data_IF_074105737670
#
_entry.id   IF_074105737670
#
_cell.length_a   1.000
_cell.length_b   1.000
_cell.length_c   1.000
_cell.angle_alpha   90.00
_cell.angle_beta   90.00
_cell.angle_gamma   90.00
#
_symmetry.space_group_name_H-M   'P 1'
#
loop_
_entity.id
_entity.type
_entity.pdbx_description
1 polymer ?
#
# COMPACT_ATOMS: atom_id res chain seq x y z
N UNK A 1 16.28 -32.06 23.01
CA UNK A 1 14.85 -31.46 22.34
C UNK A 1 13.55 -31.79 21.74
N UNK A 2 12.73 -31.93 21.66
CA UNK A 2 11.43 -32.03 20.51
C UNK A 2 11.76 -31.54 19.45
N UNK A 3 11.13 -32.04 18.21
CA UNK A 3 11.66 -31.53 16.94
C UNK A 3 10.94 -30.06 16.83
N UNK A 4 9.49 -30.07 17.48
CA UNK A 4 8.74 -28.77 17.63
C UNK A 4 9.79 -27.63 18.10
N UNK A 5 10.05 -27.96 19.29
CA UNK A 5 10.86 -26.62 20.09
C UNK A 5 12.55 -26.56 19.47
N UNK A 6 13.16 -27.29 18.70
CA UNK A 6 14.09 -27.03 17.71
C UNK A 6 13.54 -26.28 16.74
N UNK A 7 12.64 -26.13 16.36
CA UNK A 7 11.72 -25.43 14.93
C UNK A 7 11.79 -24.22 15.39
N UNK A 8 10.79 -24.13 16.89
CA UNK A 8 11.12 -22.42 17.04
C UNK A 8 11.59 -21.85 17.71
N UNK A 9 13.06 -22.40 18.16
CA UNK A 9 14.38 -22.20 18.37
C UNK A 9 14.93 -21.59 16.80
N UNK A 10 14.90 -22.15 15.78
CA UNK A 10 15.27 -21.84 14.51
C UNK A 10 14.31 -20.62 14.10
N UNK A 11 13.29 -20.60 14.44
CA UNK A 11 12.19 -19.31 13.95
C UNK A 11 12.55 -18.00 14.83
N UNK A 12 12.58 -18.10 16.34
CA UNK A 12 13.55 -17.55 17.18
C UNK A 12 14.96 -16.47 16.38
N UNK A 13 15.86 -17.51 16.04
CA UNK A 13 16.97 -17.17 15.23
C UNK A 13 16.91 -16.21 13.97
N UNK A 14 16.26 -16.49 13.25
CA UNK A 14 15.38 -16.34 12.23
C UNK A 14 14.85 -14.41 12.26
N UNK A 15 13.87 -14.50 13.07
CA UNK A 15 13.36 -13.34 13.59
C UNK A 15 14.36 -12.08 14.42
N UNK A 16 15.52 -12.63 14.84
CA UNK A 16 16.55 -11.95 15.81
C UNK A 16 17.31 -11.28 14.75
N UNK A 17 17.56 -12.39 13.35
CA UNK A 17 18.58 -12.03 12.35
C UNK A 17 18.04 -10.89 11.10
N UNK A 18 16.64 -11.25 11.40
CA UNK A 18 15.58 -9.89 10.14
C UNK A 18 15.83 -8.49 11.05
N UNK A 19 15.32 -8.76 12.45
CA UNK A 19 15.10 -7.61 12.96
C UNK A 19 16.31 -7.01 13.16
N UNK A 20 17.97 -7.47 13.36
CA UNK A 20 19.24 -6.54 13.61
C UNK A 20 19.46 -6.12 12.11
N UNK A 21 19.32 -6.95 11.49
CA UNK A 21 19.31 -6.25 9.92
C UNK A 21 18.26 -5.26 9.59
N UNK A 22 17.53 -5.03 9.82
CA UNK A 22 16.10 -4.33 9.68
C UNK A 22 16.67 -3.05 10.51
N UNK A 23 17.45 -3.12 12.02
CA UNK A 23 17.85 -2.11 12.27
C UNK A 23 18.98 -1.46 12.73
N UNK A 24 19.87 -2.22 11.51
CA UNK A 24 21.21 -1.68 11.03
C UNK A 24 21.16 0.08 10.32
N UNK A 25 21.58 1.14 11.01
CA UNK A 25 21.59 1.90 10.80
C UNK A 25 22.24 2.33 8.97
N UNK A 26 22.93 1.25 8.58
CA UNK A 26 23.54 1.56 6.78
C UNK A 26 22.64 1.62 5.95
N UNK A 27 21.51 0.93 5.97
CA UNK A 27 20.51 0.58 5.11
C UNK A 27 19.14 1.68 5.23
N UNK A 28 19.57 3.08 4.42
CA UNK A 28 18.00 3.71 4.72
C UNK A 28 16.47 3.16 4.60
N UNK A 29 15.93 3.95 5.07
CA UNK A 29 14.59 3.46 4.67
C UNK A 29 14.01 3.36 3.66
N UNK A 30 14.32 4.44 2.51
CA UNK A 30 13.88 4.45 1.37
C UNK A 30 14.67 3.26 0.39
N UNK A 31 16.09 3.10 1.07
CA UNK A 31 16.18 1.47 0.15
C UNK A 31 15.54 -0.12 0.50
N UNK A 32 14.69 -0.05 1.56
CA UNK A 32 13.98 -1.14 2.63
C UNK A 32 12.37 -0.75 1.88
N UNK A 33 11.87 0.76 1.50
CA UNK A 33 10.86 0.61 1.13
C UNK A 33 10.84 -0.17 -0.72
N UNK A 34 12.27 0.34 -1.36
CA UNK A 34 11.89 -0.14 -2.66
C UNK A 34 11.87 -1.73 -2.44
N UNK A 35 12.56 -2.29 -1.86
CA UNK A 35 12.53 -3.50 -1.59
C UNK A 35 11.42 -4.00 -1.44
N UNK A 36 10.35 -3.42 -0.65
CA UNK A 36 9.06 -4.06 0.15
C UNK A 36 8.06 -3.12 -1.08
N UNK A 37 8.17 -2.48 -1.73
CA UNK A 37 7.76 -2.07 -3.18
C UNK A 37 7.84 -3.24 -4.40
N UNK A 38 8.69 -3.96 -4.30
CA UNK A 38 9.24 -4.69 -5.77
C UNK A 38 7.42 -5.44 -5.75
N UNK A 39 7.44 -5.88 -7.03
CA UNK A 39 5.84 -6.38 -7.90
C UNK A 39 5.68 -7.73 -7.23
N UNK A 40 6.75 -8.54 -6.32
CA UNK A 40 6.59 -10.00 -5.50
C UNK A 40 5.94 -9.72 -4.32
N UNK A 41 6.20 -8.63 -3.64
CA UNK A 41 6.20 -8.15 -2.59
C UNK A 41 4.19 -7.59 -2.28
N UNK A 42 3.75 -6.85 -3.50
CA UNK A 42 2.86 -6.06 -3.85
C UNK A 42 1.64 -7.12 -3.86
N UNK A 43 2.35 -8.68 -4.36
CA UNK A 43 1.40 -9.56 -4.91
C UNK A 43 1.03 -10.31 -3.30
N UNK A 44 2.11 -10.58 -2.65
CA UNK A 44 2.09 -11.39 -1.65
C UNK A 44 1.50 -10.17 -0.12
N UNK A 45 1.26 -8.93 -0.66
CA UNK A 45 0.77 -8.40 0.74
C UNK A 45 -0.90 -8.65 1.37
N UNK A 46 -1.69 -9.23 0.39
CA UNK A 46 -2.77 -9.53 0.68
C UNK A 46 -2.65 -10.75 1.28
N UNK A 47 -2.03 -11.81 1.13
CA UNK A 47 -1.54 -12.87 1.80
C UNK A 47 -0.56 -12.56 3.43
N UNK A 48 -0.02 -11.80 3.20
CA UNK A 48 0.86 -11.53 4.24
C UNK A 48 0.33 -11.24 5.64
N UNK A 49 -0.91 -10.59 5.47
CA UNK A 49 -1.96 -10.25 6.63
C UNK A 49 -2.75 -11.35 7.31
N UNK A 50 -3.29 -12.40 6.63
CA UNK A 50 -3.34 -13.75 6.42
C UNK A 50 -2.43 -14.48 7.56
N UNK A 51 -0.93 -14.61 6.42
CA UNK A 51 -0.14 -15.67 7.29
C UNK A 51 0.57 -15.11 8.55
N UNK A 52 0.31 -13.49 8.32
CA UNK A 52 1.18 -13.53 10.12
C UNK A 52 0.04 -13.57 10.84
N UNK A 53 -1.62 -13.12 10.91
CA UNK A 53 -2.49 -13.65 11.84
C UNK A 53 -2.40 -15.05 12.23
N UNK A 54 -2.62 -15.99 11.34
CA UNK A 54 -1.91 -17.77 11.75
C UNK A 54 -1.18 -18.10 12.08
N UNK A 55 0.31 -17.30 11.78
CA UNK A 55 1.57 -17.38 12.44
C UNK A 55 1.81 -16.95 13.77
N UNK A 56 1.11 -15.85 14.49
CA UNK A 56 0.68 -15.38 15.95
C UNK A 56 -0.41 -16.43 16.54
N UNK A 57 -1.51 -16.83 16.24
CA UNK A 57 -2.00 -17.95 16.80
C UNK A 57 -1.73 -19.15 17.27
N UNK A 58 -0.59 -19.36 16.24
CA UNK A 58 0.20 -20.59 16.29
C UNK A 58 1.76 -20.79 17.35
N UNK A 59 1.77 -19.29 17.47
CA UNK A 59 2.99 -18.86 18.63
C UNK A 59 2.42 -18.64 19.81
N UNK A 60 0.65 -18.60 19.90
CA UNK A 60 0.06 -18.24 21.50
C UNK A 60 0.00 -19.65 21.77
N UNK A 61 -0.96 -20.28 20.84
CA UNK A 61 -0.73 -21.44 21.35
C UNK A 61 -0.07 -22.45 21.76
N UNK A 62 0.99 -22.46 21.29
CA UNK A 62 2.76 -22.74 21.62
C UNK A 62 3.38 -22.55 23.15
N UNK A 63 3.30 -21.25 23.05
CA UNK A 63 3.27 -20.21 24.20
C UNK A 63 2.67 -20.85 25.66
N UNK A 64 1.03 -21.24 25.31
CA UNK A 64 0.13 -21.40 26.37
C UNK A 64 0.68 -22.89 26.68
N UNK A 65 0.68 -23.68 25.74
CA UNK A 65 1.54 -24.95 25.52
C UNK A 65 2.36 -25.01 26.91
N UNK A 66 3.73 -24.11 26.70
CA UNK A 66 4.67 -23.96 27.22
C UNK A 66 4.30 -23.35 29.06
N UNK A 67 3.60 -22.68 28.70
CA UNK A 67 2.95 -22.54 30.15
C UNK A 67 2.18 -23.44 31.08
N UNK A 68 1.44 -24.04 30.52
CA UNK A 68 0.89 -25.35 30.88
C UNK A 68 1.82 -26.38 31.65
N UNK A 69 3.16 -26.86 30.35
CA UNK A 69 4.26 -27.40 30.59
C UNK A 69 4.84 -26.71 31.72
N UNK A 70 5.36 -25.80 32.43
CA UNK A 70 5.74 -25.23 33.21
C UNK A 70 5.03 -24.98 34.53
N UNK A 71 4.08 -24.84 34.94
CA UNK A 71 2.75 -24.91 35.74
C UNK A 71 2.37 -26.74 36.43
N UNK A 72 2.79 -27.62 35.38
CA UNK A 72 2.33 -28.65 35.21
C UNK A 72 3.94 -29.30 36.41
N UNK A 73 5.12 -28.94 35.71
CA UNK A 73 6.27 -29.32 36.73
C UNK A 73 6.42 -28.65 37.76
N UNK A 74 6.00 -27.57 37.90
CA UNK A 74 6.48 -25.95 38.98
C UNK A 74 5.79 -26.76 40.06
N UNK A 75 4.19 -27.23 39.92
CA UNK A 75 2.88 -27.15 40.68
C UNK A 75 2.85 -27.91 41.88
N UNK A 76 3.66 -29.51 40.87
CA UNK A 76 3.85 -31.11 41.10
C UNK A 76 5.16 -30.81 42.47
N UNK A 77 4.47 -30.70 43.40
CA UNK A 77 5.11 -30.96 44.73
C UNK A 77 5.53 -32.49 44.58
N UNK A 78 7.24 -32.70 44.91
CA UNK A 78 7.48 -34.19 44.72
C UNK A 78 6.84 -35.00 45.46
N UNK A 79 6.03 -35.67 45.45
CA UNK A 79 5.37 -36.54 46.57
C UNK A 79 6.08 -36.88 47.17
N UNK A 80 5.76 -37.99 48.34
CA UNK A 80 6.87 -38.33 49.21
C UNK A 80 7.61 -39.11 48.58
N UNK A 81 7.26 -40.20 47.73
CA UNK A 81 8.02 -41.19 46.78
C UNK A 81 9.00 -40.75 45.56
N UNK A 82 8.32 -39.52 45.56
CA UNK A 82 9.60 -38.72 44.57
C UNK A 82 10.86 -38.15 45.55
N UNK A 83 11.07 -37.81 46.76
CA UNK A 83 12.36 -37.26 47.43
C UNK A 83 12.45 -38.88 48.00
N UNK A 84 11.99 -39.95 48.09
CA UNK A 84 12.94 -40.70 48.46
C UNK A 84 14.00 -41.49 47.42
N UNK A 85 13.53 -41.31 45.74
CA UNK A 85 14.41 -41.87 44.74
C UNK A 85 15.07 -40.77 44.25
N UNK A 86 16.53 -40.30 44.49
CA UNK A 86 16.89 -38.80 43.88
C UNK A 86 17.11 -39.42 42.59
N UNK A 87 17.53 -40.10 41.61
CA UNK A 87 17.22 -40.47 40.24
C UNK A 87 15.95 -39.72 39.62
N UNK A 88 14.85 -39.55 40.84
CA UNK A 88 13.31 -39.34 40.27
C UNK A 88 13.28 -37.95 40.37
N UNK A 89 13.86 -37.40 40.91
CA UNK A 89 14.05 -35.95 41.34
C UNK A 89 14.83 -34.98 40.70
N UNK A 90 15.91 -35.78 40.22
CA UNK A 90 16.90 -35.14 39.05
C UNK A 90 15.81 -34.94 37.46
N UNK A 91 15.25 -35.96 37.43
CA UNK A 91 14.64 -35.77 36.47
C UNK A 91 13.19 -35.13 36.37
N UNK A 92 12.69 -34.84 37.35
CA UNK A 92 11.57 -33.91 37.40
C UNK A 92 12.36 -32.42 37.10
N UNK A 93 13.31 -32.19 38.14
CA UNK A 93 13.95 -30.49 37.98
C UNK A 93 14.35 -30.67 36.33
N UNK A 94 14.77 -31.59 35.87
CA UNK A 94 15.80 -31.77 33.94
C UNK A 94 14.14 -31.35 32.90
N UNK A 95 12.96 -31.75 33.90
CA UNK A 95 11.51 -31.69 33.28
C UNK A 95 11.33 -30.37 32.55
N UNK A 96 11.54 -29.71 34.28
CA UNK A 96 11.18 -28.45 34.64
C UNK A 96 12.17 -27.11 33.57
N UNK A 97 13.65 -27.49 33.92
CA UNK A 97 14.22 -26.46 33.29
C UNK A 97 14.15 -26.51 31.51
N UNK A 98 14.02 -28.03 31.05
CA UNK A 98 13.42 -27.81 29.65
C UNK A 98 12.37 -26.99 29.59
N UNK A 99 11.21 -26.86 30.12
CA UNK A 99 9.71 -26.53 30.14
C UNK A 99 10.06 -25.11 30.56
N UNK A 100 10.70 -24.39 31.02
CA UNK A 100 11.21 -23.33 31.66
C UNK A 100 12.28 -22.28 30.39
N UNK A 101 12.55 -22.93 29.79
CA UNK A 101 13.77 -23.23 28.34
C UNK A 101 12.52 -22.75 27.05
N UNK A 102 11.99 -23.21 26.99
CA UNK A 102 10.63 -23.49 25.77
C UNK A 102 9.41 -21.75 26.15
N UNK A 103 9.81 -22.10 27.07
CA UNK A 103 8.31 -20.76 27.52
C UNK A 103 9.08 -19.65 27.32
N UNK A 104 10.32 -18.97 27.92
CA UNK A 104 11.05 -18.06 27.15
C UNK A 104 11.21 -17.97 25.61
N UNK A 105 11.49 -19.02 25.00
CA UNK A 105 11.75 -19.19 23.48
C UNK A 105 10.41 -18.80 22.62
N UNK A 106 9.67 -19.66 22.79
CA UNK A 106 7.76 -19.07 22.59
C UNK A 106 7.75 -17.93 23.03
N UNK A 107 7.78 -17.22 24.03
CA UNK A 107 7.65 -16.30 24.71
C UNK A 107 7.96 -14.77 23.89
N UNK A 108 9.59 -15.04 23.40
CA UNK A 108 10.25 -13.79 22.85
C UNK A 108 10.16 -14.39 21.18
N UNK A 109 9.71 -15.19 21.04
CA UNK A 109 9.52 -15.56 19.26
C UNK A 109 8.03 -14.92 19.28
N UNK A 110 6.81 -14.94 20.13
CA UNK A 110 5.54 -14.07 19.92
C UNK A 110 6.04 -12.57 20.08
N UNK A 111 6.81 -12.10 21.14
CA UNK A 111 6.85 -11.03 21.04
C UNK A 111 8.24 -9.93 19.79
N UNK A 112 9.03 -10.49 19.31
CA UNK A 112 10.01 -10.37 18.17
C UNK A 112 9.16 -10.37 17.04
N UNK A 113 7.91 -11.50 16.75
CA UNK A 113 7.08 -11.53 15.88
C UNK A 113 6.31 -10.17 15.46
N UNK A 114 5.56 -9.86 16.29
CA UNK A 114 4.73 -8.43 16.70
C UNK A 114 6.05 -7.39 16.50
N UNK A 115 7.36 -7.33 17.03
CA UNK A 115 8.23 -6.23 17.24
C UNK A 115 8.64 -5.89 15.93
N UNK A 116 8.93 -7.46 14.83
CA UNK A 116 9.18 -7.31 13.64
C UNK A 116 8.11 -6.68 12.48
N UNK A 117 6.47 -7.02 13.08
CA UNK A 117 5.32 -6.15 12.12
C UNK A 117 5.26 -4.78 12.54
N UNK A 118 5.70 -4.03 13.77
CA UNK A 118 5.56 -2.73 14.34
C UNK A 118 7.01 -2.39 13.14
N UNK A 119 8.10 -2.48 13.28
CA UNK A 119 9.22 -2.03 12.85
C UNK A 119 9.06 -1.96 10.98
N UNK A 120 8.72 -2.97 10.23
CA UNK A 120 8.12 -3.24 8.78
C UNK A 120 7.39 -1.79 8.76
N UNK A 121 6.13 -1.49 9.62
CA UNK A 121 5.31 -0.89 9.33
C UNK A 121 5.81 0.77 9.63
N UNK A 122 6.50 0.83 10.51
CA UNK A 122 7.61 1.89 10.99
C UNK A 122 8.03 2.41 9.76
N UNK A 123 9.31 1.51 9.42
CA UNK A 123 9.71 1.92 8.24
C UNK A 123 9.63 2.44 7.03
N UNK A 124 8.33 1.69 6.36
CA UNK A 124 7.54 2.32 5.61
C UNK A 124 6.79 3.47 5.58
N UNK A 125 6.25 3.66 6.86
CA UNK A 125 6.33 5.16 7.39
C UNK A 125 6.85 6.17 7.34
N UNK A 126 8.04 5.78 7.41
CA UNK A 126 9.14 6.99 7.21
C UNK A 126 9.99 7.20 6.28
N UNK A 127 9.88 5.88 5.08
CA UNK A 127 10.27 6.23 3.86
C UNK A 127 9.06 7.08 3.23
N UNK A 128 7.61 6.54 3.18
CA UNK A 128 7.09 7.34 2.78
C UNK A 128 7.10 8.87 3.24
N UNK A 129 7.29 9.47 4.74
CA UNK A 129 7.15 10.57 4.78
C UNK A 129 8.43 11.52 4.53
N UNK A 130 9.69 10.59 4.20
CA UNK A 130 11.17 11.05 3.47
C UNK A 130 10.69 11.34 2.54
N UNK A 131 9.77 10.56 1.33
CA UNK A 131 9.74 10.87 0.26
C UNK A 131 8.74 11.92 -0.40
N UNK A 132 7.62 12.37 0.71
CA UNK A 132 6.65 13.02 0.80
C UNK A 132 7.37 14.62 1.00
N UNK A 133 8.60 14.43 1.75
CA UNK A 133 9.26 16.04 2.31
C UNK A 133 10.36 15.89 1.23
N UNK A 134 10.65 15.34 0.46
CA UNK A 134 11.38 15.57 -0.54
C UNK A 134 10.63 16.27 -1.81
N UNK A 135 9.79 15.71 -2.39
CA UNK A 135 8.58 16.04 -3.31
C UNK A 135 8.13 17.64 -3.08
N UNK A 136 8.05 18.07 -1.86
CA UNK A 136 7.09 18.93 -0.69
C UNK A 136 8.61 20.26 -1.43
N UNK A 137 9.36 19.84 -0.63
CA UNK A 137 10.99 20.61 -0.94
C UNK A 137 11.31 21.20 -2.74
N UNK A 138 11.22 20.28 -3.47
CA UNK A 138 11.10 20.34 -4.99
C UNK A 138 9.43 21.38 -5.35
N UNK A 139 8.90 20.62 -5.12
CA UNK A 139 7.61 21.55 -5.12
C UNK A 139 7.88 22.83 -4.83
N UNK A 140 8.30 23.30 -3.80
CA UNK A 140 8.51 24.64 -2.72
C UNK A 140 9.31 25.74 -3.80
N UNK A 141 10.52 24.30 -4.50
CA UNK A 141 11.63 25.50 -5.22
C UNK A 141 11.47 25.61 -6.61
N UNK A 142 10.57 24.63 -7.14
CA UNK A 142 9.80 25.00 -8.39
C UNK A 142 8.95 26.69 -8.20
N UNK A 143 8.26 26.23 -6.82
CA UNK A 143 7.03 27.26 -6.86
C UNK A 143 7.73 28.62 -6.54
N UNK A 144 9.25 28.68 -6.17
CA UNK A 144 9.91 29.97 -5.82
C UNK A 144 10.90 30.18 -7.02
N UNK A 145 11.26 29.24 -7.85
CA UNK A 145 11.46 29.76 -8.99
C UNK A 145 10.88 30.29 -10.07
N UNK A 146 9.37 29.78 -10.19
CA UNK A 146 8.53 30.47 -11.08
C UNK A 146 7.98 31.85 -10.52
N UNK A 147 8.24 32.13 -9.34
CA UNK A 147 7.84 33.29 -8.30
C UNK A 147 9.27 34.02 -8.70
N UNK A 148 10.10 34.23 -8.55
CA UNK A 148 11.19 34.76 -9.05
C UNK A 148 11.14 35.29 -10.52
N UNK A 149 10.56 34.26 -11.07
CA UNK A 149 10.36 34.41 -12.95
C UNK A 149 9.65 35.49 -13.11
N UNK A 150 8.45 35.19 -12.91
CA UNK A 150 7.01 36.37 -12.77
C UNK A 150 7.70 37.34 -11.80
N UNK A 151 8.54 37.32 -11.00
CA UNK A 151 8.56 38.85 -10.52
C UNK A 151 9.75 39.45 -11.57
N UNK A 152 11.00 38.76 -11.98
CA UNK A 152 11.70 39.50 -13.21
C UNK A 152 11.06 40.05 -14.56
N UNK A 153 10.23 39.13 -15.10
CA UNK A 153 9.24 39.63 -16.17
C UNK A 153 8.52 40.88 -15.68
N UNK A 154 7.34 40.74 -14.77
CA UNK A 154 6.84 42.07 -14.04
C UNK A 154 7.81 43.52 -14.02
N UNK A 155 9.30 43.29 -13.55
CA UNK A 155 10.04 44.55 -13.43
C UNK A 155 10.36 44.26 -14.97
N UNK A 156 10.85 43.60 -15.97
CA UNK A 156 10.88 44.00 -17.29
C UNK A 156 9.70 44.65 -17.89
N UNK A 157 8.87 44.10 -17.61
CA UNK A 157 7.66 44.83 -18.16
C UNK A 157 7.46 46.25 -17.73
N UNK A 158 7.75 46.56 -16.47
CA UNK A 158 8.03 48.14 -16.04
C UNK A 158 8.40 48.60 -16.69
N UNK A 159 9.87 48.01 -16.80
CA UNK A 159 10.60 49.08 -17.50
C UNK A 159 10.56 49.49 -18.74
N UNK A 160 10.09 48.27 -19.44
CA UNK A 160 9.40 48.81 -20.77
C UNK A 160 8.26 49.53 -21.36
N UNK A 161 7.62 49.55 -20.10
CA UNK A 161 6.17 50.71 -19.68
C UNK A 161 6.71 52.37 -19.53
N UNK A 162 7.94 52.00 -18.86
CA UNK A 162 8.17 53.40 -18.11
C UNK A 162 9.82 53.76 -19.63
N UNK A 163 10.24 53.21 -20.62
CA UNK A 163 10.96 53.40 -21.46
C UNK A 163 10.03 53.98 -22.77
N UNK A 164 8.98 53.11 -22.44
CA UNK A 164 7.49 53.41 -23.76
C UNK A 164 6.58 54.83 -23.24
N UNK A 165 6.88 55.39 -22.32
CA UNK A 165 6.28 56.91 -22.12
C UNK A 165 7.02 57.98 -23.11
N UNK A 166 7.03 57.78 -24.74
CA UNK A 166 7.49 58.82 -25.24
C UNK A 166 5.65 58.53 -25.95
N UNK A 167 5.37 59.84 -25.88
CA UNK A 167 3.60 59.81 -26.28
C UNK A 167 3.11 60.13 -27.78
N UNK A 168 4.26 59.07 -28.39
CA UNK A 168 3.60 58.84 -29.83
C UNK A 168 3.43 57.17 -30.12
N UNK A 169 3.50 56.41 -29.16
CA UNK A 169 3.62 54.97 -29.12
C UNK A 169 2.65 53.89 -28.39
N UNK A 170 1.98 55.25 -27.92
CA UNK A 170 0.85 54.59 -27.23
C UNK A 170 -0.46 54.54 -27.50
N UNK A 171 -0.33 55.19 -29.03
CA UNK A 171 -2.11 55.56 -29.35
C UNK A 171 -1.80 54.41 -30.80
N UNK A 172 -0.72 54.08 -31.26
CA UNK A 172 -1.10 52.91 -32.41
C UNK A 172 -1.01 51.45 -31.32
N UNK A 173 -0.07 51.23 -30.46
CA UNK A 173 -0.17 50.14 -29.58
C UNK A 173 -1.57 50.12 -29.03
N UNK A 174 -2.33 50.64 -28.55
CA UNK A 174 -3.86 50.94 -28.32
C UNK A 174 -4.92 50.10 -28.90
N UNK A 175 -4.56 50.45 -30.40
CA UNK A 175 -5.40 49.98 -31.52
C UNK A 175 -5.09 48.75 -31.98
N UNK A 176 -3.63 48.20 -31.73
CA UNK A 176 -2.86 46.75 -32.09
C UNK A 176 -3.50 45.98 -31.17
N UNK A 177 -3.86 46.59 -29.52
CA UNK A 177 -4.21 45.56 -28.79
C UNK A 177 -6.20 45.51 -28.86
N UNK A 178 -6.49 46.55 -29.39
CA UNK A 178 -7.83 46.58 -29.61
C UNK A 178 -8.21 45.70 -30.89
N UNK A 179 -7.23 45.25 -32.06
CA UNK A 179 -7.45 44.50 -32.09
C UNK A 179 -6.97 42.54 -32.08
N UNK A 180 -6.37 43.00 -31.34
CA UNK A 180 -5.67 41.47 -30.91
C UNK A 180 -6.27 41.44 -29.97
N UNK A 181 -7.31 42.32 -29.20
CA UNK A 181 -8.26 41.46 -28.15
C UNK A 181 -9.79 41.08 -28.79
N UNK A 182 -9.90 41.83 -29.97
CA UNK A 182 -11.02 41.25 -30.91
C UNK A 182 -10.87 40.30 -31.33
N UNK A 183 -9.48 39.73 -31.88
CA UNK A 183 -9.31 38.42 -32.35
C UNK A 183 -9.29 37.74 -31.47
N UNK A 184 -8.66 37.29 -30.70
CA UNK A 184 -9.04 36.84 -28.89
C UNK A 184 -10.25 36.56 -28.60
N UNK A 185 -11.03 37.24 -28.64
CA UNK A 185 -12.09 37.34 -28.12
C UNK A 185 -13.21 36.65 -29.33
N UNK A 186 -12.70 36.80 -30.88
CA UNK A 186 -13.68 35.77 -32.04
C UNK A 186 -12.93 34.04 -31.87
N UNK A 187 -11.56 33.93 -31.43
CA UNK A 187 -10.94 33.11 -31.32
C UNK A 187 -11.81 32.16 -30.24
N UNK A 188 -11.96 33.22 -29.07
CA UNK A 188 -12.87 32.23 -27.90
C UNK A 188 -14.02 31.69 -27.99
N UNK A 189 -14.84 32.59 -28.94
CA UNK A 189 -16.28 32.51 -29.09
C UNK A 189 -16.65 31.39 -30.08
N UNK A 190 -15.53 31.32 -31.33
CA UNK A 190 -15.51 30.20 -32.00
C UNK A 190 -15.12 28.93 -31.22
N UNK A 191 -14.09 28.61 -30.42
CA UNK A 191 -13.61 27.73 -29.99
C UNK A 191 -14.55 27.07 -28.50
N UNK A 192 -15.48 28.35 -28.08
CA UNK A 192 -16.88 27.92 -27.48
C UNK A 192 -17.99 27.13 -28.22
N UNK A 193 -18.10 27.73 -28.88
CA UNK A 193 -18.90 27.05 -29.95
C UNK A 193 -18.41 25.66 -31.18
N UNK A 194 -17.66 25.51 -31.28
CA UNK A 194 -16.58 24.03 -31.51
C UNK A 194 -17.08 23.01 -30.09
N UNK A 195 -16.54 23.53 -28.47
CA UNK A 195 -17.01 23.01 -27.64
C UNK A 195 -17.87 22.44 -27.28
N UNK A 196 -19.21 23.08 -27.47
CA UNK A 196 -20.56 22.80 -27.31
C UNK A 196 -21.09 21.79 -28.50
N UNK A 197 -20.75 22.47 -29.78
CA UNK A 197 -20.81 21.15 -31.09
C UNK A 197 -20.21 19.68 -30.65
N UNK A 198 -19.36 19.62 -30.08
CA UNK A 198 -18.16 18.66 -29.35
C UNK A 198 -19.21 17.91 -28.44
N UNK A 199 -19.15 18.63 -27.56
CA UNK A 199 -20.54 17.75 -26.58
C UNK A 199 -21.65 17.20 -27.06
N UNK A 200 -22.06 18.35 -27.61
CA UNK A 200 -23.38 17.75 -28.16
C UNK A 200 -23.05 16.27 -28.92
N UNK A 201 -22.44 16.20 -29.69
CA UNK A 201 -21.74 14.71 -30.52
C UNK A 201 -21.44 13.87 -29.62
N UNK A 202 -20.86 14.39 -28.49
CA UNK A 202 -20.17 12.82 -27.37
C UNK A 202 -21.60 12.57 -26.91
N UNK A 203 -22.64 13.35 -26.21
CA UNK A 203 -24.16 13.69 -25.99
C UNK A 203 -24.80 12.12 -26.61
N UNK A 204 -24.73 12.39 -28.08
CA UNK A 204 -25.39 11.93 -29.39
C UNK A 204 -24.84 10.59 -28.99
N UNK A 205 -23.37 10.07 -29.34
CA UNK A 205 -23.01 8.98 -29.28
C UNK A 205 -23.21 8.22 -28.31
N UNK A 206 -23.32 8.50 -26.95
CA UNK A 206 -23.90 7.73 -25.52
C UNK A 206 -24.81 7.28 -25.99
N UNK A 207 -26.34 8.35 -26.29
CA UNK A 207 -27.47 7.73 -26.60
C UNK A 207 -27.21 6.77 -27.37
N UNK A 208 -26.64 6.88 -28.88
CA UNK A 208 -26.43 5.76 -29.61
C UNK A 208 -26.27 4.56 -29.45
N UNK A 209 -24.71 4.60 -28.27
CA UNK A 209 -23.91 3.30 -27.94
C UNK A 209 -24.83 2.65 -26.16
N UNK A 210 -25.78 3.32 -25.96
CA UNK A 210 -27.09 2.82 -24.58
C UNK A 210 -28.21 2.05 -25.25
N UNK A 211 -28.39 2.76 -26.75
CA UNK A 211 -28.83 1.54 -27.37
C UNK A 211 -28.68 0.92 -28.08
N UNK A 212 -26.99 0.83 -28.58
CA UNK A 212 -26.73 -0.07 -29.59
C UNK A 212 -26.47 -1.56 -28.10
N UNK A 213 -26.30 -1.16 -26.78
CA UNK A 213 -26.42 -2.05 -25.87
C UNK A 213 -27.86 -2.80 -25.35
N UNK A 214 -28.83 -2.14 -25.55
CA UNK A 214 -29.99 -2.63 -25.54
C UNK A 214 -30.66 -3.72 -26.15
N UNK A 215 -30.43 -3.20 -27.68
CA UNK A 215 -30.56 -4.03 -28.49
C UNK A 215 -29.50 -5.30 -28.56
N UNK A 216 -28.05 -5.27 -28.32
CA UNK A 216 -27.71 -6.09 -28.52
C UNK A 216 -27.87 -7.31 -26.98
N UNK A 217 -28.60 -6.69 -25.73
CA UNK A 217 -28.95 -7.58 -24.59
C UNK A 217 -30.26 -8.19 -25.01
N UNK A 218 -31.47 -7.42 -25.67
CA UNK A 218 -32.53 -8.21 -26.50
C UNK A 218 -32.26 -9.15 -27.30
N UNK A 219 -31.16 -9.44 -28.20
CA UNK A 219 -30.77 -9.98 -29.27
C UNK A 219 -30.05 -11.30 -28.39
N UNK A 220 -29.28 -10.95 -27.19
CA UNK A 220 -28.59 -12.05 -26.35
C UNK A 220 -29.97 -12.82 -25.68
N UNK A 221 -30.95 -11.95 -25.17
CA UNK A 221 -32.23 -12.73 -24.65
C UNK A 221 -32.92 -13.41 -25.55
N UNK A 222 -32.94 -13.47 -26.64
CA UNK A 222 -33.88 -13.94 -27.98
C UNK A 222 -33.11 -14.77 -28.76
N UNK A 223 -31.57 -15.17 -28.66
CA UNK A 223 -30.63 -15.97 -28.63
C UNK A 223 -30.95 -16.91 -27.59
N UNK A 224 -30.59 -17.15 -26.28
CA UNK A 224 -31.12 -17.57 -24.76
C UNK A 224 -32.24 -18.34 -24.95
N UNK A 225 -33.28 -17.86 -26.06
CA UNK A 225 -34.69 -18.44 -25.59
C UNK A 225 -34.81 -19.42 -26.57
N UNK A 226 -34.41 -19.23 -27.87
CA UNK A 226 -34.22 -20.03 -28.91
C UNK A 226 -33.37 -21.15 -28.89
N UNK A 227 -32.45 -21.24 -27.80
CA UNK A 227 -31.48 -22.33 -27.42
C UNK A 227 -32.16 -23.12 -26.59
N UNK A 228 -33.07 -22.28 -25.60
CA UNK A 228 -34.11 -23.24 -24.78
C UNK A 228 -34.89 -23.99 -25.98
N UNK A 229 -35.89 -23.36 -26.55
CA UNK A 229 -36.59 -24.22 -27.44
C UNK A 229 -36.14 -25.29 -28.23
N UNK A 230 -35.07 -25.53 -28.70
CA UNK A 230 -34.50 -26.18 -29.62
C UNK A 230 -34.08 -27.65 -28.53
N UNK A 231 -33.55 -26.82 -27.43
CA UNK A 231 -32.86 -27.84 -26.40
C UNK A 231 -34.40 -28.83 -25.64
N UNK A 232 -35.21 -27.98 -25.62
CA UNK A 232 -36.89 -28.65 -25.57
C UNK A 232 -37.26 -29.64 -26.10
N UNK A 233 -37.09 -29.03 -28.15
CA UNK A 233 -37.73 -30.30 -28.71
C UNK A 233 -36.68 -31.53 -28.66
N UNK A 234 -35.94 -31.46 -28.55
CA UNK A 234 -34.71 -32.82 -28.80
C UNK A 234 -34.78 -33.78 -27.25
N UNK A 235 -35.61 -33.50 -26.49
CA UNK A 235 -36.22 -34.26 -25.49
C UNK A 235 -37.44 -34.60 -25.62
N UNK A 236 -38.29 -34.45 -26.83
CA UNK A 236 -40.02 -35.03 -27.34
C UNK A 236 -39.25 -36.32 -28.56
N UNK A 237 -38.56 -36.83 -28.60
CA UNK A 237 -37.84 -37.97 -29.51
C UNK A 237 -37.18 -38.81 -28.73
N UNK A 238 -37.39 -39.31 -27.62
CA UNK A 238 -36.79 -40.35 -27.05
C UNK A 238 -38.39 -41.22 -26.22
#
# INVERSE_FOLDING_TARGET
MTLQWTAVATFLYVEIGILLLLCIPFISATRWQSIFKLNIWNKLSPFWNKGFLTMIIVLIVLFLDAVREVKKYSGTEPGKDAKLNPNMYDHMHMKLFRAQRNLYISGFSLFLWLVMRRVITLINQLATAKNTTGALQTQAESANQAAKKYMEDNELLKQALEEGKGDQATAEGNELLRKELKKLKEELATSEDDLKKSQSEVEAMKRQSEGLTNEYDRLLLDHQELQNQIASGDKKDD
#
